data_IF_344438806710
#
_entry.id   IF_344438806710
#
_cell.length_a   1.000
_cell.length_b   1.000
_cell.length_c   1.000
_cell.angle_alpha   90.00
_cell.angle_beta   90.00
_cell.angle_gamma   90.00
#
_symmetry.space_group_name_H-M   'P 1'
#
loop_
_entity.id
_entity.type
_entity.pdbx_description
1 polymer ?
#
# COMPACT_ATOMS: atom_id res chain seq x y z
N UNK A 1 -18.89 -8.51 -6.05
CA UNK A 1 -18.02 -8.56 -7.24
C UNK A 1 -17.47 -7.50 -7.13
N UNK A 2 -16.17 -7.80 -6.80
CA UNK A 2 -14.57 -6.68 -6.80
C UNK A 2 -15.10 -5.78 -7.73
N UNK A 3 -14.41 -4.24 -7.78
CA UNK A 3 -14.71 -3.66 -8.72
C UNK A 3 -13.42 -2.99 -8.46
N UNK A 4 -12.84 -2.92 -9.59
CA UNK A 4 -11.24 -1.75 -9.58
C UNK A 4 -11.53 -0.97 -10.49
N UNK A 5 -11.34 0.36 -10.33
CA UNK A 5 -10.57 1.14 -10.86
C UNK A 5 -9.03 1.25 -11.58
N UNK A 6 -9.55 1.35 -12.85
CA UNK A 6 -7.90 1.90 -13.73
C UNK A 6 -7.55 3.48 -14.69
N UNK A 7 -6.76 3.79 -13.67
CA UNK A 7 -6.40 5.03 -14.59
C UNK A 7 -5.29 5.15 -14.86
N UNK A 8 -5.32 4.70 -16.05
CA UNK A 8 -4.25 4.91 -17.51
C UNK A 8 -5.06 5.41 -18.36
N UNK A 9 -4.14 6.64 -19.50
CA UNK A 9 -4.00 7.47 -20.05
C UNK A 9 -3.87 6.73 -21.69
N UNK A 10 -2.43 5.57 -21.71
CA UNK A 10 -2.41 4.67 -23.04
C UNK A 10 -3.30 3.78 -23.38
N UNK A 11 -4.37 3.65 -24.08
CA UNK A 11 -5.65 2.73 -24.37
C UNK A 11 -5.10 1.36 -24.42
N UNK A 12 -3.94 0.97 -25.00
CA UNK A 12 -3.26 -0.32 -25.30
C UNK A 12 -3.11 -0.84 -23.69
N UNK A 13 -2.28 0.18 -22.43
CA UNK A 13 -2.05 -0.58 -21.41
C UNK A 13 -3.44 -0.69 -20.80
N UNK A 14 -4.37 0.11 -20.59
CA UNK A 14 -5.80 0.25 -20.16
C UNK A 14 -6.51 -1.01 -20.61
N UNK A 15 -6.78 -1.31 -22.04
CA UNK A 15 -7.16 -2.12 -22.18
C UNK A 15 -7.08 -3.67 -21.82
N UNK A 16 -5.36 -3.98 -21.95
CA UNK A 16 -4.65 -5.09 -21.56
C UNK A 16 -5.07 -5.32 -20.45
N UNK A 17 -4.88 -4.26 -19.51
CA UNK A 17 -5.08 -4.63 -17.81
C UNK A 17 -7.04 -5.04 -17.74
N UNK A 18 -7.67 -4.02 -18.33
CA UNK A 18 -8.97 -4.17 -18.14
C UNK A 18 -9.31 -5.69 -18.33
N UNK A 19 -9.11 -6.47 -19.52
CA UNK A 19 -9.24 -7.99 -20.47
C UNK A 19 -8.85 -8.53 -19.62
N UNK A 20 -7.78 -8.45 -19.19
CA UNK A 20 -7.25 -9.59 -18.07
C UNK A 20 -7.73 -9.24 -16.44
N UNK A 21 -8.53 -8.34 -16.06
CA UNK A 21 -8.94 -8.06 -14.75
C UNK A 21 -10.02 -9.00 -14.98
N UNK A 22 -11.08 -8.11 -15.96
CA UNK A 22 -12.61 -9.07 -16.12
C UNK A 22 -12.37 -10.55 -16.49
N UNK A 23 -11.42 -10.84 -17.47
CA UNK A 23 -10.89 -12.64 -17.20
C UNK A 23 -11.20 -13.17 -15.80
N UNK A 24 -10.05 -12.61 -14.84
CA UNK A 24 -9.84 -12.93 -13.33
C UNK A 24 -11.10 -12.59 -12.50
N UNK A 25 -12.37 -12.08 -12.92
CA UNK A 25 -13.64 -12.05 -12.23
C UNK A 25 -13.65 -11.27 -11.54
N UNK A 26 -13.32 -9.53 -12.29
CA UNK A 26 -13.26 -8.40 -11.63
C UNK A 26 -14.80 -7.65 -12.20
N UNK A 27 -14.84 -6.66 -12.25
CA UNK A 27 -15.84 -5.54 -12.26
C UNK A 27 -14.23 -4.50 -12.65
N UNK A 28 -14.23 -3.77 -14.07
CA UNK A 28 -13.87 -2.63 -13.90
C UNK A 28 -13.91 -1.19 -14.75
N UNK A 29 -14.04 -0.66 -14.99
CA UNK A 29 -14.47 0.76 -14.98
C UNK A 29 -12.86 1.40 -15.13
N UNK A 30 -12.15 2.48 -16.67
CA UNK A 30 -11.33 3.33 -16.89
C UNK A 30 -11.77 4.54 -16.64
N UNK A 31 -10.89 5.43 -16.58
CA UNK A 31 -10.33 7.10 -16.12
C UNK A 31 -9.17 6.69 -16.96
N UNK A 32 -9.17 7.90 -18.04
CA UNK A 32 -8.04 8.40 -18.77
C UNK A 32 -7.20 9.80 -18.71
N UNK A 33 -7.76 10.27 -17.42
CA UNK A 33 -7.47 11.40 -16.68
C UNK A 33 -7.31 11.54 -15.62
N UNK A 34 -6.08 12.35 -14.61
CA UNK A 34 -6.27 12.34 -13.49
C UNK A 34 -7.69 12.76 -12.29
N UNK A 35 -8.39 14.23 -12.84
CA UNK A 35 -9.39 14.42 -12.56
C UNK A 35 -10.57 13.23 -12.44
N UNK A 36 -10.85 12.77 -14.07
CA UNK A 36 -11.46 11.46 -13.81
C UNK A 36 -11.58 10.54 -12.69
N UNK A 37 -10.18 10.39 -12.48
CA UNK A 37 -9.45 8.99 -11.79
C UNK A 37 -10.21 9.36 -10.37
N UNK A 38 -9.68 10.89 -9.80
CA UNK A 38 -10.19 11.44 -8.60
C UNK A 38 -11.58 11.75 -8.31
N UNK A 39 -12.28 11.89 -9.36
CA UNK A 39 -13.33 11.87 -8.92
C UNK A 39 -14.51 10.27 -8.66
N UNK A 40 -14.00 9.33 -9.26
CA UNK A 40 -14.48 7.97 -9.73
C UNK A 40 -14.02 7.19 -8.28
N UNK A 41 -13.04 7.25 -7.97
CA UNK A 41 -12.03 6.72 -6.66
C UNK A 41 -12.92 7.83 -5.51
N UNK A 42 -13.42 8.84 -5.37
CA UNK A 42 -14.27 9.45 -4.42
C UNK A 42 -15.99 8.67 -4.41
N UNK A 43 -16.36 8.29 -5.49
CA UNK A 43 -17.45 7.41 -5.03
C UNK A 43 -17.64 6.27 -3.87
N UNK A 44 -16.83 5.57 -3.83
CA UNK A 44 -16.48 4.85 -3.10
C UNK A 44 -17.58 3.33 -3.63
N UNK A 45 -16.88 2.88 -5.05
CA UNK A 45 -17.78 2.06 -5.20
C UNK A 45 -16.70 1.15 -6.00
N UNK A 46 -15.44 1.59 -5.60
CA UNK A 46 -14.10 0.76 -6.05
C UNK A 46 -13.59 0.42 -4.74
N UNK A 47 -13.10 -1.44 -4.69
CA UNK A 47 -12.32 -1.84 -3.76
C UNK A 47 -11.25 -1.66 -3.86
N UNK A 48 -10.14 -1.12 -5.79
CA UNK A 48 -8.73 -0.91 -5.81
C UNK A 48 -8.29 0.01 -6.86
N UNK A 49 -8.03 0.66 -6.58
CA UNK A 49 -7.09 1.55 -7.81
C UNK A 49 -5.69 1.54 -8.36
N UNK A 50 -5.86 1.32 -9.80
CA UNK A 50 -4.56 1.00 -10.37
C UNK A 50 -3.98 2.21 -11.11
N UNK A 51 -3.50 2.85 -10.63
CA UNK A 51 -3.24 4.52 -11.01
C UNK A 51 -1.80 4.35 -11.28
N UNK A 52 -2.09 4.89 -12.82
CA UNK A 52 -0.40 5.54 -13.67
C UNK A 52 0.05 6.92 -12.92
N UNK A 53 1.51 7.13 -12.61
CA UNK A 53 1.94 8.17 -12.33
C UNK A 53 1.57 9.42 -13.73
N UNK A 54 1.71 8.83 -14.74
CA UNK A 54 1.65 10.02 -15.86
C UNK A 54 0.32 9.94 -16.39
N UNK A 55 -0.48 10.69 -15.62
CA UNK A 55 -1.94 11.41 -16.10
C UNK A 55 -2.02 12.59 -16.77
N UNK A 56 -2.61 13.04 -17.48
CA UNK A 56 -3.27 14.19 -18.16
C UNK A 56 -4.17 14.80 -17.25
N UNK A 57 -3.84 16.26 -17.14
CA UNK A 57 -4.58 17.40 -16.14
C UNK A 57 -4.01 16.92 -15.02
N UNK A 58 -4.01 16.53 -14.85
CA UNK A 58 -3.19 15.48 -12.92
C UNK A 58 -2.79 14.75 -12.78
N UNK A 59 -1.50 14.81 -12.12
CA UNK A 59 -0.25 13.51 -12.07
C UNK A 59 -0.76 12.34 -11.10
N UNK A 60 -0.67 11.32 -11.18
CA UNK A 60 -1.08 10.34 -10.17
C UNK A 60 -0.33 10.42 -8.71
N UNK A 61 0.12 10.95 -8.71
CA UNK A 61 0.96 11.85 -7.73
C UNK A 61 0.18 12.41 -6.64
N UNK A 62 -0.92 13.35 -8.08
CA UNK A 62 -1.13 14.29 -7.14
C UNK A 62 -2.78 13.75 -6.79
N UNK A 63 -3.35 12.98 -7.68
CA UNK A 63 -4.63 11.81 -7.46
C UNK A 63 -4.03 11.23 -5.83
N UNK A 64 -3.00 10.61 -5.85
CA UNK A 64 -2.69 9.74 -4.54
C UNK A 64 -2.99 10.83 -3.28
N UNK A 65 -2.33 11.82 -3.23
CA UNK A 65 -2.11 13.29 -2.05
C UNK A 65 -3.27 13.32 -1.78
N UNK A 66 -4.51 13.86 -2.50
CA UNK A 66 -5.87 14.11 -2.98
C UNK A 66 -6.74 13.17 -2.03
N UNK A 67 -6.61 11.64 -2.50
CA UNK A 67 -7.30 10.83 -2.20
C UNK A 67 -6.80 10.73 -0.39
N UNK A 68 -5.53 10.26 -0.60
CA UNK A 68 -4.86 10.27 1.34
C UNK A 68 -5.61 11.37 1.99
N UNK A 69 -5.68 12.43 1.84
CA UNK A 69 -5.62 14.11 1.93
C UNK A 69 -7.35 13.74 2.95
N UNK A 70 -8.30 13.22 1.79
CA UNK A 70 -9.33 13.17 1.87
C UNK A 70 -10.08 11.92 2.97
N UNK A 71 -9.16 11.51 3.09
CA UNK A 71 -9.08 9.74 4.32
C UNK A 71 -9.55 8.96 3.48
N UNK A 72 -9.30 8.60 2.15
CA UNK A 72 -9.99 7.23 1.30
C UNK A 72 -8.94 6.38 1.76
N UNK A 73 -9.67 5.27 1.91
CA UNK A 73 -8.43 3.96 2.68
C UNK A 73 -8.87 2.69 1.22
N UNK A 74 -9.12 2.52 0.19
CA UNK A 74 -8.97 2.36 -1.06
C UNK A 74 -7.68 2.12 -1.43
N UNK A 75 -7.61 0.42 -1.11
CA UNK A 75 -5.79 0.33 -1.54
C UNK A 75 -5.67 0.56 -2.90
N UNK A 76 -4.30 0.97 -3.23
CA UNK A 76 -3.74 2.00 -4.41
C UNK A 76 -2.27 1.17 -4.66
N UNK A 77 -2.47 0.74 -5.97
CA UNK A 77 -1.61 0.46 -6.72
C UNK A 77 -0.85 1.48 -8.10
N UNK A 78 0.41 2.09 -7.67
CA UNK A 78 1.35 2.96 -8.55
C UNK A 78 1.30 2.44 -9.75
N UNK A 79 1.40 2.58 -11.22
CA UNK A 79 1.97 1.91 -12.65
C UNK A 79 2.95 3.41 -12.22
N UNK A 80 4.25 3.01 -12.60
CA UNK A 80 5.38 4.14 -12.87
C UNK A 80 6.48 3.37 -13.67
N UNK A 81 6.87 4.42 -14.35
CA UNK A 81 8.42 4.21 -15.43
C UNK A 81 9.92 3.31 -13.99
N UNK A 82 10.62 2.64 -14.43
CA UNK A 82 11.29 2.09 -14.02
C UNK A 82 12.40 3.20 -13.02
N UNK A 83 13.15 3.98 -14.13
CA UNK A 83 13.45 5.41 -13.75
C UNK A 83 12.90 6.48 -12.46
N UNK A 84 11.51 6.12 -12.48
CA UNK A 84 11.03 7.29 -11.83
C UNK A 84 10.60 6.39 -10.53
N UNK A 85 11.53 5.29 -10.06
CA UNK A 85 11.07 4.16 -8.71
C UNK A 85 12.64 4.40 -8.53
N UNK A 86 13.64 4.85 -8.91
CA UNK A 86 15.11 4.97 -8.52
C UNK A 86 14.98 6.54 -7.41
N UNK A 87 14.02 7.32 -8.12
CA UNK A 87 14.03 9.02 -7.93
C UNK A 87 12.71 8.76 -6.58
N UNK A 88 12.34 8.45 -6.83
CA UNK A 88 11.07 7.98 -5.86
C UNK A 88 11.31 7.55 -4.61
N UNK A 89 12.52 7.60 -4.24
CA UNK A 89 12.41 7.14 -2.59
C UNK A 89 12.21 8.66 -1.68
N UNK A 90 12.45 9.79 -2.22
CA UNK A 90 11.56 10.87 -2.26
C UNK A 90 10.01 10.59 -2.59
N UNK A 91 9.25 9.75 -3.11
CA UNK A 91 7.32 9.10 -3.63
C UNK A 91 6.80 7.89 -2.94
N UNK A 92 7.77 7.51 -1.91
CA UNK A 92 7.63 6.41 -1.29
C UNK A 92 6.71 7.17 0.12
N UNK A 93 6.85 8.83 0.24
CA UNK A 93 6.49 9.99 1.19
C UNK A 93 4.50 9.62 0.88
N UNK A 94 4.40 9.38 -0.44
CA UNK A 94 3.32 9.62 -1.26
C UNK A 94 1.39 8.59 -0.27
N UNK A 95 2.54 7.60 0.32
CA UNK A 95 1.77 6.59 0.81
C UNK A 95 0.56 5.59 -0.10
N UNK A 96 0.90 5.29 -1.10
CA UNK A 96 0.46 4.42 -2.13
C UNK A 96 0.43 2.95 -1.23
N UNK A 97 -0.24 1.86 -1.47
CA UNK A 97 0.04 1.08 -1.12
C UNK A 97 0.63 -0.58 -1.60
N UNK A 98 0.97 -0.06 -3.02
CA UNK A 98 2.32 -0.78 -3.63
C UNK A 98 2.54 0.34 -5.29
N UNK A 99 3.75 -0.17 -5.73
CA UNK A 99 4.29 0.00 -7.28
C UNK A 99 4.56 -0.53 -7.95
N UNK A 100 4.47 -0.54 -8.82
CA UNK A 100 4.78 -1.55 -10.22
C UNK A 100 5.30 -1.20 -11.32
N UNK A 101 6.28 -1.39 -11.33
CA UNK A 101 7.32 -0.85 -12.83
C UNK A 101 7.16 -1.00 -13.94
N UNK A 102 6.87 -0.32 -14.84
CA UNK A 102 6.75 -0.35 -16.38
C UNK A 102 7.65 -1.07 -16.91
N UNK A 103 7.97 -1.65 -17.96
CA UNK A 103 6.94 -2.77 -18.71
C UNK A 103 6.88 -3.54 -17.31
N UNK A 104 5.32 -4.30 -17.31
CA UNK A 104 4.83 -5.43 -16.04
C UNK A 104 4.27 -6.53 -17.06
N UNK A 105 4.23 -7.52 -16.02
CA UNK A 105 3.60 -8.47 -16.46
C UNK A 105 2.01 -8.69 -16.21
N UNK A 106 1.04 -8.88 -16.74
CA UNK A 106 -0.18 -9.09 -16.02
C UNK A 106 -0.39 -9.99 -14.33
N UNK A 107 0.27 -11.61 -14.47
CA UNK A 107 0.47 -12.08 -13.45
C UNK A 107 1.17 -11.60 -12.24
N UNK A 108 2.02 -10.63 -12.58
CA UNK A 108 2.56 -9.72 -11.35
C UNK A 108 1.56 -8.66 -10.93
N UNK A 109 0.62 -8.06 -11.97
CA UNK A 109 -0.19 -6.74 -11.29
C UNK A 109 -1.19 -7.83 -10.66
N UNK A 110 -1.96 -9.01 -11.36
CA UNK A 110 -3.07 -9.60 -10.94
C UNK A 110 -2.62 -9.91 -9.48
N UNK A 111 -1.16 -10.44 -9.28
CA UNK A 111 -0.84 -11.33 -7.48
C UNK A 111 -0.81 -9.85 -6.84
N UNK A 112 -0.28 -9.10 -7.11
CA UNK A 112 -0.26 -7.61 -6.48
C UNK A 112 -2.28 -7.05 -5.61
N UNK A 113 -2.75 -7.08 -6.92
CA UNK A 113 -4.15 -7.16 -6.25
C UNK A 113 -5.04 -7.99 -5.63
N UNK A 114 -4.73 -8.64 -6.18
CA UNK A 114 -5.15 -10.14 -5.21
C UNK A 114 -4.37 -10.21 -3.73
N UNK A 115 -3.41 -9.89 -3.07
CA UNK A 115 -2.91 -10.04 -2.30
C UNK A 115 -3.34 -8.15 -1.49
N UNK A 116 -3.51 -7.39 -2.27
CA UNK A 116 -4.05 -6.09 -1.70
C UNK A 116 -5.92 -6.21 -0.99
N UNK A 117 -6.55 -6.70 -2.14
CA UNK A 117 -7.88 -7.54 -2.02
C UNK A 117 -8.22 -8.18 -0.62
N UNK A 118 -7.15 -9.42 -0.59
CA UNK A 118 -7.16 -10.74 0.65
C UNK A 118 -7.06 -10.17 1.75
N UNK A 119 -6.44 -9.14 1.85
CA UNK A 119 -6.07 -8.27 3.50
C UNK A 119 -7.40 -8.30 3.88
N UNK A 120 -8.64 -8.14 3.29
CA UNK A 120 -9.90 -7.37 3.53
C UNK A 120 -10.74 -8.26 4.06
N UNK A 121 -10.72 -9.54 3.48
CA UNK A 121 -11.63 -11.02 3.39
C UNK A 121 -10.85 -11.75 5.44
N UNK A 122 -9.60 -11.92 5.15
CA UNK A 122 -8.94 -12.24 6.62
C UNK A 122 -9.17 -11.06 7.62
N UNK A 123 -9.44 -9.94 7.40
CA UNK A 123 -9.31 -9.21 8.45
C UNK A 123 -11.36 -9.37 9.14
N UNK A 124 -11.85 -10.41 8.94
CA UNK A 124 -13.09 -10.61 9.21
C UNK A 124 -12.91 -11.62 10.20
N UNK A 125 -11.81 -12.56 10.34
CA UNK A 125 -11.88 -13.56 11.18
C UNK A 125 -10.84 -12.95 12.37
N UNK A 126 -9.53 -11.93 12.35
CA UNK A 126 -8.82 -11.22 13.78
C UNK A 126 -9.44 -9.93 14.20
N UNK A 127 -10.14 -9.85 14.88
CA UNK A 127 -10.76 -8.56 15.22
C UNK A 127 -8.88 -8.38 16.35
N UNK A 128 -8.63 -7.19 16.47
CA UNK A 128 -7.86 -6.22 16.99
C UNK A 128 -6.67 -7.42 17.64
N UNK A 129 -5.26 -6.67 16.91
CA UNK A 129 -3.72 -7.57 17.21
C UNK A 129 -3.56 -6.45 18.50
N UNK A 130 -2.97 -7.09 19.16
CA UNK A 130 -2.41 -5.97 20.63
C UNK A 130 -0.51 -6.47 21.03
N UNK A 131 -0.59 -5.90 21.63
CA UNK A 131 1.22 -5.69 22.36
C UNK A 131 1.25 -4.63 22.70
N UNK A 132 1.17 -5.09 24.42
CA UNK A 132 1.31 -4.02 25.65
C UNK A 132 -0.07 -2.79 25.11
N UNK A 133 0.30 -1.07 25.25
CA UNK A 133 -0.55 -0.55 25.04
C UNK A 133 -1.23 0.05 23.21
N UNK A 134 0.10 -1.06 22.46
CA UNK A 134 0.09 -0.41 21.11
C UNK A 134 -1.47 -1.74 20.39
N UNK A 135 -2.63 -1.07 20.51
CA UNK A 135 -3.66 -1.87 19.59
C UNK A 135 -4.09 -1.56 18.01
N UNK A 136 -4.05 -2.59 17.12
CA UNK A 136 -4.26 -2.43 15.96
C UNK A 136 -5.80 -3.33 15.04
N UNK A 137 -6.98 -2.20 14.77
CA UNK A 137 -8.45 -2.93 14.71
C UNK A 137 -7.58 -3.37 12.85
N UNK A 138 -7.54 -4.56 12.22
CA UNK A 138 -6.91 -4.87 10.88
C UNK A 138 -7.90 -4.79 10.22
N UNK A 139 -9.42 -4.64 10.67
CA UNK A 139 -10.33 -4.16 9.54
C UNK A 139 -11.05 -2.62 9.59
N UNK A 140 -10.45 -1.84 10.56
CA UNK A 140 -10.95 -1.08 10.66
C UNK A 140 -9.60 0.29 10.07
N UNK A 141 -8.61 -0.72 9.96
CA UNK A 141 -6.90 -0.09 9.61
C UNK A 141 -6.75 1.43 10.94
N UNK A 142 -7.70 0.87 11.92
CA UNK A 142 -7.00 1.54 13.44
C UNK A 142 -6.41 1.53 14.15
N UNK A 143 -5.25 2.57 14.41
CA UNK A 143 -3.98 2.37 15.51
C UNK A 143 -4.95 2.81 16.94
N UNK A 144 -4.36 2.38 18.04
CA UNK A 144 -4.68 3.39 19.36
C UNK A 144 -3.30 2.85 19.91
N UNK A 145 -2.17 3.79 20.46
CA UNK A 145 -1.35 3.63 21.25
C UNK A 145 -2.00 4.52 23.14
N UNK A 146 -1.95 3.30 24.00
CA UNK A 146 -2.64 3.74 25.44
C UNK A 146 -4.02 4.30 25.21
N UNK A 147 -5.15 3.58 24.10
CA UNK A 147 -6.40 4.28 24.31
C UNK A 147 -6.39 5.07 22.70
N UNK A 148 -5.11 6.14 22.80
CA UNK A 148 -5.53 7.45 21.35
C UNK A 148 -5.24 6.59 20.55
N UNK A 149 -5.88 7.40 19.88
CA UNK A 149 -5.66 6.94 18.04
C UNK A 149 -4.73 7.65 17.65
N UNK A 150 -4.24 6.32 16.68
CA UNK A 150 -2.54 7.33 16.24
C UNK A 150 -2.94 7.04 14.45
N UNK A 151 -3.01 8.02 13.26
CA UNK A 151 -2.76 7.82 12.23
C UNK A 151 -1.95 6.92 11.37
N UNK A 152 -1.93 6.12 10.74
CA UNK A 152 -1.46 5.50 10.01
C UNK A 152 -1.63 5.38 8.46
N UNK A 153 -0.37 5.99 7.80
CA UNK A 153 -0.98 5.37 6.00
C UNK A 153 -1.25 3.83 5.89
N UNK A 154 -1.77 3.27 5.14
CA UNK A 154 -1.79 2.08 4.66
C UNK A 154 -0.22 1.12 4.89
N UNK A 155 0.89 1.94 4.07
CA UNK A 155 2.12 1.16 4.46
C UNK A 155 2.51 0.87 6.12
N UNK A 156 2.32 1.83 6.53
CA UNK A 156 2.83 1.99 8.22
C UNK A 156 2.05 1.42 8.54
N UNK A 157 0.51 0.98 8.94
CA UNK A 157 -0.45 0.26 8.89
C UNK A 157 0.45 -1.70 8.79
N UNK A 158 0.64 -1.61 7.67
CA UNK A 158 1.12 -2.73 7.52
C UNK A 158 2.27 -3.50 8.02
N UNK A 159 2.74 -2.18 8.10
CA UNK A 159 4.41 -2.75 9.02
C UNK A 159 4.06 -2.96 10.57
N UNK A 160 3.56 -1.98 11.30
CA UNK A 160 3.02 -2.31 12.43
C UNK A 160 2.44 -3.40 12.87
N UNK A 161 1.07 -4.05 11.84
CA UNK A 161 1.00 -5.22 11.46
C UNK A 161 1.41 -6.41 11.75
N UNK A 162 2.57 -6.47 11.08
CA UNK A 162 3.73 -7.30 11.43
C UNK A 162 4.80 -7.23 12.42
N UNK A 163 5.01 -6.06 12.97
CA UNK A 163 5.56 -6.32 14.25
C UNK A 163 4.56 -6.96 15.17
N UNK A 164 3.49 -6.39 15.17
CA UNK A 164 1.83 -6.90 16.12
C UNK A 164 2.03 -8.57 16.01
N UNK A 165 2.18 -8.99 15.03
CA UNK A 165 2.17 -10.17 14.72
C UNK A 165 3.00 -10.82 15.26
N UNK A 166 4.17 -10.63 15.69
CA UNK A 166 5.67 -11.30 15.81
C UNK A 166 6.19 -10.67 16.75
N UNK A 167 5.74 -10.13 17.88
CA UNK A 167 6.17 -9.51 19.11
C UNK A 167 7.59 -10.36 19.74
N UNK A 168 8.84 -9.25 20.29
CA UNK A 168 9.70 -10.04 20.21
C UNK A 168 10.89 -10.99 19.45
N UNK A 169 9.93 -10.70 18.65
CA UNK A 169 10.77 -11.36 17.35
C UNK A 169 11.81 -10.64 16.30
N UNK A 170 12.53 -10.53 16.20
CA UNK A 170 13.58 -9.91 15.11
C UNK A 170 13.50 -10.14 13.83
N UNK A 171 13.09 -9.38 12.74
CA UNK A 171 12.42 -9.07 11.80
C UNK A 171 13.33 -8.75 10.77
N UNK A 172 13.99 -9.52 9.83
CA UNK A 172 15.14 -9.45 8.95
C UNK A 172 14.36 -7.90 7.94
N UNK A 173 15.29 -6.93 7.90
CA UNK A 173 14.92 -5.94 6.45
C UNK A 173 13.95 -6.33 5.54
N UNK A 174 14.62 -7.68 4.75
CA UNK A 174 14.39 -8.64 3.71
C UNK A 174 12.88 -9.56 4.18
N UNK A 175 12.64 -9.36 5.17
CA UNK A 175 11.40 -10.00 5.74
C UNK A 175 10.38 -9.05 5.87
N UNK A 176 10.68 -7.85 6.06
CA UNK A 176 9.96 -7.07 5.90
C UNK A 176 9.51 -6.69 4.59
N UNK A 177 10.31 -6.41 3.72
CA UNK A 177 10.03 -5.63 2.67
C UNK A 177 9.60 -6.61 1.73
N UNK A 178 9.82 -7.95 1.65
CA UNK A 178 8.29 -9.10 1.10
C UNK A 178 7.81 -9.23 1.80
N UNK A 179 7.21 -9.08 3.12
CA UNK A 179 6.15 -9.40 3.79
C UNK A 179 5.04 -8.07 3.63
N UNK A 180 5.42 -6.83 3.34
CA UNK A 180 5.08 -5.01 3.08
C UNK A 180 4.74 -4.99 1.92
N UNK A 181 6.04 -5.40 0.93
CA UNK A 181 5.98 -4.37 -0.11
C UNK A 181 6.20 -5.87 -1.12
N UNK A 182 6.01 -6.85 -0.88
CA UNK A 182 6.01 -7.90 -2.05
C UNK A 182 7.45 -8.95 -2.11
N UNK A 183 8.08 -9.95 -2.85
CA UNK A 183 9.17 -10.43 -3.28
C UNK A 183 10.35 -9.62 -4.20
N UNK A 184 9.45 -8.78 -4.60
CA UNK A 184 10.19 -7.90 -6.17
C UNK A 184 11.04 -7.09 -5.52
N UNK A 185 10.68 -6.43 -4.50
CA UNK A 185 11.35 -5.54 -3.56
C UNK A 185 12.76 -5.50 -3.59
N UNK A 186 13.72 -4.65 -4.40
CA UNK A 186 15.22 -4.50 -4.48
C UNK A 186 15.85 -4.58 -2.59
N UNK A 187 16.50 -5.99 -2.38
CA UNK A 187 17.07 -5.94 -1.03
C UNK A 187 17.77 -4.45 -1.11
N UNK A 188 18.57 -4.47 -1.20
CA UNK A 188 19.50 -3.26 -1.14
C UNK A 188 18.74 -1.92 -0.82
N UNK A 189 17.19 -1.77 -0.63
CA UNK A 189 16.38 -0.33 -0.81
C UNK A 189 16.71 -0.47 0.86
N UNK A 190 16.19 0.93 1.05
CA UNK A 190 16.02 1.61 2.42
C UNK A 190 14.73 2.13 2.94
N UNK A 191 13.75 1.58 2.29
CA UNK A 191 12.52 1.76 2.51
C UNK A 191 11.67 1.12 3.82
N UNK A 192 12.26 -0.04 4.62
CA UNK A 192 12.35 -0.38 5.55
C UNK A 192 12.70 0.19 6.92
N UNK A 193 13.76 0.83 6.23
CA UNK A 193 14.55 1.53 7.16
C UNK A 193 13.70 3.04 7.99
N UNK A 194 13.03 3.88 6.60
CA UNK A 194 12.45 4.96 6.69
C UNK A 194 10.70 4.88 7.12
N UNK A 195 10.50 3.78 6.73
CA UNK A 195 8.95 2.96 7.41
C UNK A 195 9.02 3.00 8.69
N UNK A 196 10.16 2.25 9.38
CA UNK A 196 10.40 2.07 10.99
C UNK A 196 10.99 3.60 11.59
N UNK A 197 11.58 4.68 10.97
CA UNK A 197 11.79 5.63 11.16
C UNK A 197 10.20 6.58 11.43
N UNK A 198 8.89 6.70 10.87
CA UNK A 198 7.90 6.71 10.64
C UNK A 198 7.03 6.46 12.08
N UNK A 199 6.81 4.84 11.80
CA UNK A 199 6.39 3.84 13.23
C UNK A 199 7.20 4.44 14.30
N UNK A 200 8.18 5.07 14.46
CA UNK A 200 9.15 5.65 16.10
C UNK A 200 8.44 6.56 16.30
N UNK A 201 8.11 7.56 14.91
CA UNK A 201 7.55 8.72 15.00
C UNK A 201 6.44 9.21 16.18
N UNK A 202 5.56 8.48 15.43
CA UNK A 202 3.86 8.20 15.26
C UNK A 202 3.28 7.10 16.88
N UNK A 203 4.44 5.97 17.25
CA UNK A 203 3.90 4.70 17.96
C UNK A 203 4.68 5.46 19.43
N UNK A 204 5.89 5.92 19.14
CA UNK A 204 7.10 6.30 19.89
C UNK A 204 8.68 5.70 19.88
N UNK A 205 9.28 6.38 19.88
CA UNK A 205 10.69 6.10 19.96
C UNK A 205 11.44 4.86 20.26
N UNK A 206 11.05 3.89 21.49
CA UNK A 206 11.11 2.83 22.16
C UNK A 206 10.97 1.76 21.87
N UNK A 207 9.88 1.51 20.91
CA UNK A 207 8.94 0.38 20.17
C UNK A 207 9.36 -0.70 19.56
N UNK A 208 10.09 -0.18 18.62
CA UNK A 208 10.94 -0.58 17.66
C UNK A 208 12.57 -0.55 17.81
N UNK A 209 13.08 -1.79 18.66
CA UNK A 209 14.34 -1.90 18.61
C UNK A 209 15.18 -1.93 17.45
N UNK A 210 16.12 -1.75 17.19
CA UNK A 210 17.26 -2.35 16.14
C UNK A 210 18.16 -2.83 16.32
N UNK A 211 18.39 -4.11 15.49
CA UNK A 211 18.95 -5.09 16.64
C UNK A 211 19.92 -5.06 14.61
N UNK A 212 21.66 -4.66 15.22
CA UNK A 212 22.19 -4.10 14.55
C UNK A 212 22.59 -5.38 13.66
N UNK A 213 22.71 -5.39 12.38
CA UNK A 213 23.04 -6.10 11.67
C UNK A 213 22.11 -7.34 11.26
N UNK A 214 20.87 -7.44 12.00
CA UNK A 214 20.07 -8.22 11.56
C UNK A 214 18.45 -7.67 11.16
N UNK A 215 18.26 -6.37 11.89
CA UNK A 215 16.73 -6.74 11.40
C UNK A 215 15.92 -5.45 12.71
N UNK A 216 14.99 -5.46 13.13
CA UNK A 216 14.07 -4.81 13.81
C UNK A 216 13.54 -5.48 14.38
N UNK A 217 13.10 -5.53 15.55
CA UNK A 217 12.68 -5.56 17.03
C UNK A 217 11.38 -5.20 17.65
N UNK A 218 9.77 -5.47 17.70
CA UNK A 218 8.94 -5.07 18.53
C UNK A 218 8.68 -5.25 20.11
N UNK A 219 9.14 -4.26 20.84
CA UNK A 219 9.82 -4.47 22.10
C UNK A 219 8.66 -4.56 22.99
#
# INVERSE_FOLDING_TARGET
>A
MASILIAEDEARIAGFVEKGLRAAGFATQIASTGPDALHLAQTDEFDLLVLDVNLPGMDGFQVLEQLLGSGSRMPIIMLTARVELQDTVAGLEGGADDYLGKPFRFDELLARIRLRMRKEEDAAATAALSHRDLSLDVRTREARVGGTRVELSAREFALAEEFVRNPGQVLSREQLLSRVWGYDFDPGSNVADVYVGYLRQKLGPDRIETVRGVGYRLT
#
